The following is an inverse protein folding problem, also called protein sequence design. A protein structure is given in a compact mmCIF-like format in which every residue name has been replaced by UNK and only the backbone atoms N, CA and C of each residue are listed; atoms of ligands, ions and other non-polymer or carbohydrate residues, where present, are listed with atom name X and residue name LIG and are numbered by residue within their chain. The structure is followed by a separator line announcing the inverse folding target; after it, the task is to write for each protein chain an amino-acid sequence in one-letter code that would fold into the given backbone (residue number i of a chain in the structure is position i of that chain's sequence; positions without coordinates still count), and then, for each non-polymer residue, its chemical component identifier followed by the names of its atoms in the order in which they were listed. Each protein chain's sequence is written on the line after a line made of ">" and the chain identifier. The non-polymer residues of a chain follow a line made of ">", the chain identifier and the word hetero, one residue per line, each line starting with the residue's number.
data_IF_270957930162
#
_entry.id   IF_270957930162
#
_cell.length_a   1.000
_cell.length_b   1.000
_cell.length_c   1.000
_cell.angle_alpha   90.00
_cell.angle_beta   90.00
_cell.angle_gamma   90.00
#
_symmetry.space_group_name_H-M   'P 1'
#
loop_
_entity.id
_entity.type
_entity.pdbx_description
1 polymer ?
#
# COMPACT_ATOMS: atom_id res chain seq x y z
N UNK A 1 16.84 10.32 8.38
CA UNK A 1 16.08 9.24 7.84
C UNK A 1 15.84 9.59 6.38
N UNK A 2 16.03 9.24 5.26
CA UNK A 2 15.76 9.32 3.44
C UNK A 2 14.38 8.82 3.58
N UNK A 3 13.53 10.36 3.30
CA UNK A 3 12.24 10.06 2.57
C UNK A 3 12.01 8.81 1.59
N UNK A 4 12.75 8.87 0.73
CA UNK A 4 12.42 7.59 -0.47
C UNK A 4 12.85 6.34 0.29
N UNK A 5 13.53 5.74 1.23
CA UNK A 5 13.63 5.07 1.88
C UNK A 5 12.07 4.13 2.77
N UNK A 6 11.39 4.77 3.56
CA UNK A 6 10.20 4.86 4.07
C UNK A 6 9.15 4.47 3.09
N UNK A 7 9.11 5.68 1.91
CA UNK A 7 7.96 4.97 0.84
C UNK A 7 8.02 3.66 -0.07
N UNK A 8 9.60 3.26 -0.42
CA UNK A 8 9.65 1.92 -1.01
C UNK A 8 9.02 1.06 0.70
N UNK A 9 9.84 1.24 1.88
CA UNK A 9 9.27 0.22 2.73
C UNK A 9 7.44 0.01 3.11
N UNK A 10 7.19 1.24 2.78
CA UNK A 10 5.68 1.45 2.86
C UNK A 10 5.20 0.58 1.40
N UNK A 11 5.57 0.66 0.49
CA UNK A 11 5.68 0.05 -0.90
C UNK A 11 5.07 -1.63 -1.12
N UNK A 12 6.11 -2.26 -0.46
CA UNK A 12 6.35 -3.14 0.18
C UNK A 12 5.29 -4.34 0.53
N UNK A 13 5.39 -3.65 1.93
CA UNK A 13 4.35 -4.01 2.34
C UNK A 13 2.94 -4.01 2.34
N UNK A 14 2.44 -3.08 1.46
CA UNK A 14 1.04 -3.20 0.96
C UNK A 14 1.22 -3.89 -0.11
N UNK A 15 2.21 -4.31 -0.54
CA UNK A 15 2.43 -5.67 -2.06
C UNK A 15 2.64 -7.08 -1.33
N UNK A 16 2.88 -7.34 -0.17
CA UNK A 16 3.05 -8.12 0.47
C UNK A 16 1.61 -8.41 1.30
N UNK A 17 0.57 -7.35 1.54
CA UNK A 17 -0.63 -7.74 2.44
C UNK A 17 -1.33 -7.87 1.25
N UNK A 18 -1.21 -7.36 0.44
CA UNK A 18 -2.27 -7.94 -1.14
C UNK A 18 -1.90 -8.99 -0.94
N UNK A 19 -0.48 -9.27 -1.72
CA UNK A 19 -0.37 -11.40 -1.97
C UNK A 19 -1.40 -11.68 -0.93
N UNK A 20 -0.74 -11.40 0.55
CA UNK A 20 -1.15 -12.71 1.69
C UNK A 20 -2.12 -13.12 1.93
N UNK A 21 -3.46 -11.56 1.38
CA UNK A 21 -4.99 -12.02 1.09
C UNK A 21 -5.46 -12.75 0.14
N UNK A 22 -4.84 -12.48 -0.73
CA UNK A 22 -5.14 -12.90 -2.45
C UNK A 22 -5.92 -12.16 -2.95
N UNK A 23 -6.01 -11.21 -2.68
CA UNK A 23 -6.69 -9.86 -3.11
C UNK A 23 -5.82 -10.01 -4.98
N UNK A 24 -6.47 -9.52 -5.76
CA UNK A 24 -6.27 -9.17 -7.18
C UNK A 24 -6.36 -7.67 -7.22
N UNK A 25 -5.27 -7.03 -7.48
CA UNK A 25 -4.69 -5.52 -7.69
C UNK A 25 -6.04 -4.83 -8.32
N UNK A 26 -7.00 -4.92 -9.36
CA UNK A 26 -7.65 -4.57 -9.87
C UNK A 26 -9.08 -4.48 -8.42
N UNK A 27 -9.51 -5.31 -7.64
CA UNK A 27 -10.37 -4.72 -6.42
C UNK A 27 -9.44 -4.41 -5.38
N UNK A 28 -8.64 -4.10 -5.32
CA UNK A 28 -7.79 -3.20 -3.98
C UNK A 28 -7.81 -1.92 -4.59
N UNK A 29 -7.37 -1.58 -6.18
CA UNK A 29 -7.64 -0.44 -6.56
C UNK A 29 -9.05 -0.01 -6.43
N UNK A 30 -9.89 -0.89 -6.97
CA UNK A 30 -10.99 -0.07 -6.51
C UNK A 30 -11.59 0.42 -4.93
N UNK A 31 -11.25 -0.59 -4.09
CA UNK A 31 -11.51 -0.46 -2.55
C UNK A 31 -10.55 1.12 -2.08
N UNK A 32 -9.80 1.04 -2.81
CA UNK A 32 -8.92 2.38 -2.85
C UNK A 32 -8.76 3.45 -3.60
N UNK A 33 -9.93 3.38 -3.87
CA UNK A 33 -10.65 4.73 -4.90
C UNK A 33 -9.64 5.18 -6.11
N UNK A 34 -8.89 4.14 -6.44
CA UNK A 34 -7.70 4.82 -7.40
C UNK A 34 -7.68 3.79 -8.83
N UNK A 35 -7.04 3.75 -9.89
CA UNK A 35 -7.10 3.07 -10.91
C UNK A 35 -5.64 1.83 -10.21
N UNK A 36 -6.25 0.49 -11.35
CA UNK A 36 -4.94 0.07 -11.21
C UNK A 36 -3.31 0.37 -11.21
N UNK A 37 -3.15 0.85 -12.80
CA UNK A 37 -1.83 1.96 -13.03
C UNK A 37 -1.33 2.68 -12.19
N UNK A 38 -2.04 3.39 -11.06
CA UNK A 38 -1.94 4.36 -9.71
C UNK A 38 -1.72 3.40 -8.99
N UNK A 39 -2.28 2.44 -8.47
CA UNK A 39 -1.58 1.54 -7.19
C UNK A 39 -0.76 1.00 -7.76
N UNK A 40 -0.01 0.20 -9.13
CA UNK A 40 1.25 -0.35 -9.33
C UNK A 40 2.39 0.49 -9.23
N UNK A 41 2.03 1.77 -9.57
CA UNK A 41 3.27 2.69 -9.62
C UNK A 41 3.53 3.55 -8.18
N UNK A 42 2.91 3.44 -7.37
CA UNK A 42 2.69 3.05 -5.53
C UNK A 42 3.28 2.13 -5.17
N UNK A 43 2.79 0.57 -5.46
CA UNK A 43 3.57 -0.64 -5.41
C UNK A 43 5.13 -0.55 -5.84
N UNK A 44 5.69 -0.13 -7.08
CA UNK A 44 6.95 0.12 -8.01
C UNK A 44 7.82 1.55 -6.61
N UNK A 45 6.92 2.32 -5.68
CA UNK A 45 7.70 3.35 -4.76
C UNK A 45 8.09 4.24 -5.96
N UNK A 46 7.67 4.44 -7.30
CA UNK A 46 7.51 5.36 -8.14
C UNK A 46 6.87 6.64 -7.42
N UNK A 47 5.43 6.35 -6.89
CA UNK A 47 4.90 7.63 -6.08
C UNK A 47 4.48 7.31 -4.61
N UNK A 48 4.51 8.05 -3.98
CA UNK A 48 4.10 7.55 -2.52
C UNK A 48 2.95 7.33 -1.94
N UNK A 49 2.65 6.32 -1.25
CA UNK A 49 1.17 6.09 -0.73
C UNK A 49 0.80 7.38 -0.12
N UNK A 50 -0.23 8.01 0.03
CA UNK A 50 -1.33 8.49 0.92
C UNK A 50 -1.59 8.20 2.06
N UNK A 51 -1.84 8.84 2.88
CA UNK A 51 -2.52 7.94 4.51
C UNK A 51 -3.54 7.59 4.35
N UNK A 52 -4.68 8.26 3.13
CA UNK A 52 -5.86 8.53 3.04
C UNK A 52 -6.16 6.72 2.34
N UNK A 53 -5.28 6.77 1.13
CA UNK A 53 -5.41 5.47 0.66
C UNK A 53 -4.44 4.09 1.34
N UNK A 54 -3.90 4.26 1.88
CA UNK A 54 -3.56 3.29 3.11
C UNK A 54 -4.67 2.93 4.33
N UNK A 55 -5.13 4.01 4.64
CA UNK A 55 -6.77 3.51 4.99
C UNK A 55 -7.69 2.48 4.50
N UNK A 56 -7.91 2.99 3.22
CA UNK A 56 -8.45 2.48 2.47
C UNK A 56 -8.36 0.81 1.88
N UNK A 57 -7.13 0.45 1.81
CA UNK A 57 -6.17 -0.44 1.44
C UNK A 57 -6.41 -1.49 2.61
N UNK A 58 -6.01 -0.77 3.76
CA UNK A 58 -6.12 -1.20 5.26
C UNK A 58 -6.93 -2.06 5.31
N UNK A 59 -8.53 -1.15 5.94
CA UNK A 59 -9.80 -1.40 5.55
C UNK A 59 -10.19 -2.68 4.94
N UNK A 60 -9.80 -2.47 3.53
CA UNK A 60 -10.03 -3.66 2.80
C UNK A 60 -9.23 -5.26 3.20
N UNK A 61 -8.67 -5.01 3.23
CA UNK A 61 -7.51 -6.10 3.48
C UNK A 61 -7.50 -6.73 5.44
N UNK A 62 -8.46 -5.49 5.27
CA UNK A 62 -8.62 -5.59 7.29
C UNK A 62 -6.71 -5.81 7.88
N UNK A 63 -6.11 -5.25 7.72
CA UNK A 63 -5.10 -4.66 7.91
C UNK A 63 -4.97 -3.46 8.40
N UNK A 64 -4.45 -3.11 9.65
CA UNK A 64 -4.39 -1.33 10.01
C UNK A 64 -3.40 -0.72 9.58
N UNK A 65 -3.61 0.63 8.95
CA UNK A 65 -2.53 1.12 8.00
C UNK A 65 -1.04 1.59 8.89
N UNK A 66 -1.66 1.05 10.23
CA UNK A 66 -0.22 1.38 11.15
C UNK A 66 0.91 0.18 10.76
N UNK A 67 0.46 -0.58 9.99
CA UNK A 67 1.31 -1.59 10.01
C UNK A 67 2.01 -1.62 8.78
N UNK A 68 1.57 -0.63 8.12
CA UNK A 68 2.61 0.03 6.68
C UNK A 68 3.05 0.91 6.45
N UNK A 69 3.31 1.36 7.86
CA UNK A 69 3.81 2.44 8.24
C UNK A 69 5.12 2.35 9.09
N UNK A 70 4.96 1.09 10.03
CA UNK A 70 5.98 0.71 10.81
C UNK A 70 7.17 0.51 10.48
N UNK A 71 7.95 0.75 10.75
CA UNK A 71 9.54 0.51 9.99
C UNK A 71 9.82 -0.14 11.33
N UNK A 72 10.39 -1.46 10.11
CA UNK A 72 10.89 -2.65 11.06
C UNK A 72 12.30 -2.11 11.85
N UNK A 73 11.97 -2.08 13.04
CA UNK A 73 12.88 -1.76 13.88
C UNK A 73 13.63 -2.35 13.99
#
# INVERSE_FOLDING_TARGET
>A
MDRQATGIGIARRVDLAISEAGFDLNTVAQAADITTPELEDRLSGRVDFQLDELVRVGGFLRTPATRFMEEAA
#
